data_IF_305730039888
#
_entry.id   IF_305730039888
#
_cell.length_a   1.000
_cell.length_b   1.000
_cell.length_c   1.000
_cell.angle_alpha   90.00
_cell.angle_beta   90.00
_cell.angle_gamma   90.00
#
_symmetry.space_group_name_H-M   'P 1'
#
loop_
_entity.id
_entity.type
_entity.pdbx_description
1 polymer ?
#
# COMPACT_ATOMS: atom_id res chain seq x y z
N UNK A 1 -19.06 -1.31 -27.84
CA UNK A 1 -18.78 -0.58 -26.16
C UNK A 1 -17.09 -0.67 -25.68
N UNK A 2 -16.38 -1.70 -25.73
CA UNK A 2 -15.35 -1.93 -24.65
C UNK A 2 -14.31 -1.46 -25.45
N UNK A 3 -14.12 -1.21 -26.75
CA UNK A 3 -13.50 -1.26 -27.25
C UNK A 3 -12.94 0.20 -28.04
N UNK A 4 -14.02 1.35 -27.52
CA UNK A 4 -14.04 2.91 -27.76
C UNK A 4 -13.20 3.58 -25.95
N UNK A 5 -13.63 2.75 -25.28
CA UNK A 5 -12.30 3.11 -23.91
C UNK A 5 -11.00 3.26 -23.86
N UNK A 6 -10.45 1.82 -24.82
CA UNK A 6 -9.03 1.55 -25.20
C UNK A 6 -8.74 2.88 -25.61
N UNK A 7 -9.33 3.65 -26.83
CA UNK A 7 -8.40 4.40 -28.04
C UNK A 7 -8.25 5.93 -27.48
N UNK A 8 -9.25 6.38 -26.00
CA UNK A 8 -9.26 7.87 -25.53
C UNK A 8 -8.26 7.80 -24.51
N UNK A 9 -7.43 7.28 -23.87
CA UNK A 9 -6.49 6.74 -22.74
C UNK A 9 -4.82 6.40 -23.73
N UNK A 10 -4.66 7.31 -24.79
CA UNK A 10 -3.57 7.08 -25.24
C UNK A 10 -2.70 8.49 -26.16
N UNK A 11 -3.47 9.23 -25.03
CA UNK A 11 -3.07 11.09 -25.47
C UNK A 11 -2.90 11.43 -24.11
N UNK A 12 -2.43 10.90 -22.90
CA UNK A 12 -1.69 11.61 -22.12
C UNK A 12 0.05 11.18 -21.75
N UNK A 13 1.16 12.30 -22.66
CA UNK A 13 2.47 11.45 -21.89
C UNK A 13 2.50 11.53 -20.53
N UNK A 14 3.29 10.81 -20.19
CA UNK A 14 3.60 10.82 -18.66
C UNK A 14 4.60 11.22 -18.26
N UNK A 15 4.54 12.99 -17.60
CA UNK A 15 4.96 13.90 -17.41
C UNK A 15 5.55 12.91 -16.16
N UNK A 16 6.99 13.00 -15.93
CA UNK A 16 7.94 12.10 -14.96
C UNK A 16 7.87 12.95 -13.97
N UNK A 17 6.67 12.76 -12.84
CA UNK A 17 6.85 13.02 -11.54
C UNK A 17 5.83 12.84 -10.51
N UNK A 18 4.59 12.43 -11.39
CA UNK A 18 3.26 11.71 -10.98
C UNK A 18 2.93 10.80 -10.26
N UNK A 19 2.28 10.11 -9.02
CA UNK A 19 1.67 9.13 -8.62
C UNK A 19 1.17 8.36 -9.90
N UNK A 20 1.33 7.50 -10.13
CA UNK A 20 0.33 6.31 -11.11
C UNK A 20 -0.56 5.68 -10.10
N UNK A 21 -2.43 6.21 -10.69
CA UNK A 21 -3.02 5.21 -9.72
C UNK A 21 -2.93 3.53 -10.61
N UNK A 22 -3.42 2.69 -10.13
CA UNK A 22 -3.78 1.97 -10.71
C UNK A 22 -4.65 1.70 -11.50
N UNK A 23 -5.47 0.84 -12.49
CA UNK A 23 -5.66 0.87 -13.77
C UNK A 23 -7.60 0.76 -13.01
N UNK A 24 -7.22 -0.08 -11.84
CA UNK A 24 -9.10 -0.09 -11.44
C UNK A 24 -9.78 1.02 -10.76
N UNK A 25 -8.53 1.77 -10.40
CA UNK A 25 -8.54 3.66 -9.53
C UNK A 25 -8.44 4.75 -10.45
N UNK A 26 -8.07 4.50 -11.71
CA UNK A 26 -7.34 5.41 -12.68
C UNK A 26 -8.36 6.39 -13.05
N UNK A 27 -9.75 6.23 -13.27
CA UNK A 27 -11.49 6.58 -13.50
C UNK A 27 -11.75 6.95 -12.22
N UNK A 28 -10.86 7.12 -11.10
CA UNK A 28 -11.37 8.08 -9.92
C UNK A 28 -11.10 9.68 -9.99
N UNK A 29 -11.99 10.57 -9.42
CA UNK A 29 -11.76 11.79 -9.47
C UNK A 29 -11.83 11.69 -7.53
N UNK A 30 -10.72 12.12 -7.02
CA UNK A 30 -10.43 12.51 -5.83
C UNK A 30 -10.99 13.36 -5.36
N UNK A 31 -10.96 14.41 -6.22
CA UNK A 31 -10.99 16.19 -5.84
C UNK A 31 -12.94 15.78 -5.42
N UNK A 32 -13.68 15.33 -6.26
CA UNK A 32 -15.03 14.92 -6.16
C UNK A 32 -15.39 14.39 -4.77
N UNK A 33 -14.46 13.22 -4.41
CA UNK A 33 -14.77 12.27 -3.41
C UNK A 33 -14.80 13.19 -2.60
N UNK A 34 -13.42 13.86 -1.98
CA UNK A 34 -12.77 14.45 -0.95
C UNK A 34 -14.02 15.60 -0.76
N UNK A 35 -14.36 16.36 -1.82
CA UNK A 35 -15.47 17.08 -1.18
C UNK A 35 -16.72 16.77 -1.51
N UNK A 36 -16.70 15.35 -0.89
CA UNK A 36 -18.28 14.82 -0.63
C UNK A 36 -19.44 14.95 -1.65
N UNK A 37 -18.91 15.05 -3.20
CA UNK A 37 -20.38 15.18 -3.69
C UNK A 37 -20.93 14.34 -3.78
N UNK A 38 -22.28 14.17 -3.18
CA UNK A 38 -22.90 12.76 -2.79
C UNK A 38 -23.49 11.83 -4.35
N UNK A 39 -23.69 12.49 -5.77
CA UNK A 39 -23.83 12.51 -6.66
C UNK A 39 -22.74 11.19 -7.84
N UNK A 40 -21.72 11.98 -7.24
CA UNK A 40 -20.43 11.80 -7.86
C UNK A 40 -20.28 9.96 -6.96
N UNK A 41 -19.92 10.27 -5.44
CA UNK A 41 -19.92 9.15 -4.38
C UNK A 41 -20.79 7.79 -4.61
N UNK A 42 -22.01 7.95 -5.00
CA UNK A 42 -22.78 7.01 -5.53
C UNK A 42 -22.25 5.99 -6.90
N UNK A 43 -21.74 6.66 -7.64
CA UNK A 43 -20.72 6.00 -9.07
C UNK A 43 -20.09 5.30 -8.67
N UNK A 44 -19.21 5.48 -7.79
CA UNK A 44 -18.07 4.88 -6.84
C UNK A 44 -18.39 3.88 -5.64
N UNK A 45 -19.66 3.82 -5.00
CA UNK A 45 -19.93 3.30 -3.91
C UNK A 45 -21.26 1.94 -4.16
N UNK A 46 -21.14 1.80 -2.84
CA UNK A 46 -22.32 0.22 -2.23
C UNK A 46 -22.11 -0.97 -3.23
N UNK A 47 -22.55 -1.40 -4.71
CA UNK A 47 -22.72 -1.90 -5.30
C UNK A 47 -21.82 -1.61 -6.67
N UNK A 48 -21.35 -0.47 -6.95
CA UNK A 48 -19.97 -0.17 -7.72
C UNK A 48 -18.97 0.46 -6.76
N UNK A 49 -18.28 -0.30 -5.97
CA UNK A 49 -17.13 0.38 -5.37
C UNK A 49 -16.07 -1.18 -6.20
N UNK A 50 -15.04 -0.36 -5.88
CA UNK A 50 -14.47 -0.89 -6.63
C UNK A 50 -13.12 -1.81 -5.95
N UNK A 51 -13.25 -3.12 -6.40
CA UNK A 51 -12.57 -4.24 -6.25
C UNK A 51 -11.23 -3.56 -5.74
N UNK A 52 -10.39 -4.73 -5.14
CA UNK A 52 -8.90 -4.28 -4.70
C UNK A 52 -8.65 -5.72 -6.20
N UNK A 53 -8.14 -5.46 -6.92
CA UNK A 53 -7.53 -6.14 -7.96
C UNK A 53 -5.98 -7.09 -7.61
N UNK A 54 -5.75 -8.01 -7.71
CA UNK A 54 -4.41 -9.14 -7.02
C UNK A 54 -3.33 -8.26 -7.95
N UNK A 55 -2.24 -7.72 -8.11
CA UNK A 55 -1.11 -7.40 -8.77
C UNK A 55 -0.11 -9.40 -9.10
N UNK A 56 -0.77 -10.14 -10.43
CA UNK A 56 0.55 -11.27 -10.16
C UNK A 56 1.57 -11.38 -10.40
N UNK A 57 2.00 -9.61 -10.77
CA UNK A 57 3.67 -9.48 -11.63
C UNK A 57 3.54 -8.81 -10.45
N UNK A 58 3.64 -9.07 -9.03
CA UNK A 58 4.15 -8.03 -7.95
C UNK A 58 5.49 -8.42 -7.23
N UNK A 59 6.65 -7.61 -8.04
CA UNK A 59 7.97 -7.61 -7.48
C UNK A 59 8.13 -8.04 -6.53
N UNK A 60 8.65 -9.02 -5.90
CA UNK A 60 9.44 -8.70 -4.07
C UNK A 60 10.62 -8.61 -3.91
N UNK A 61 11.55 -8.25 -5.11
CA UNK A 61 12.90 -7.88 -4.44
C UNK A 61 12.94 -6.38 -3.89
N UNK A 62 14.09 -6.41 -2.60
CA UNK A 62 14.39 -4.83 -2.31
C UNK A 62 14.19 -3.74 -2.55
N UNK A 63 15.07 -4.01 -4.20
CA UNK A 63 14.89 -2.59 -5.26
C UNK A 63 13.42 -2.21 -5.48
N UNK A 64 12.26 -3.45 -5.61
CA UNK A 64 11.13 -3.01 -5.87
C UNK A 64 10.34 -2.52 -5.19
N UNK A 65 10.47 -3.06 -3.79
CA UNK A 65 9.51 -2.54 -2.59
C UNK A 65 9.79 -1.63 -2.16
N UNK A 66 11.45 -1.09 -1.98
CA UNK A 66 12.13 0.24 -1.78
C UNK A 66 11.02 1.54 -2.72
N UNK A 67 11.09 1.03 -3.85
CA UNK A 67 10.75 2.19 -4.73
C UNK A 67 9.16 2.28 -4.50
N UNK A 68 8.37 1.69 -4.16
CA UNK A 68 7.05 1.16 -3.64
C UNK A 68 6.52 2.44 -2.66
N UNK A 69 7.57 2.32 -1.47
CA UNK A 69 7.56 2.58 -0.02
C UNK A 69 8.14 3.90 0.29
N UNK A 70 8.99 4.19 -0.39
CA UNK A 70 9.95 5.22 0.13
C UNK A 70 9.79 6.38 -0.98
N UNK A 71 9.46 7.83 -0.12
CA UNK A 71 9.14 9.22 -1.06
C UNK A 71 10.91 8.93 -1.76
N UNK A 72 10.07 9.82 -3.14
CA UNK A 72 11.26 10.69 -3.62
C UNK A 72 12.11 11.81 -3.10
N UNK A 73 12.03 11.99 -2.33
CA UNK A 73 12.84 13.40 -1.46
C UNK A 73 13.18 13.04 -0.25
N UNK A 74 13.90 14.11 0.14
CA UNK A 74 14.51 13.64 1.99
C UNK A 74 13.35 14.98 2.68
N UNK A 75 13.27 13.48 4.08
CA UNK A 75 12.41 14.18 5.27
C UNK A 75 13.34 14.79 6.38
N UNK A 76 13.14 16.20 6.48
CA UNK A 76 13.65 16.68 7.26
C UNK A 76 13.32 15.46 8.79
N UNK A 77 13.79 15.46 10.05
CA UNK A 77 14.08 15.03 11.00
C UNK A 77 13.00 15.23 11.69
N UNK A 78 11.94 14.69 12.48
CA UNK A 78 10.93 14.91 13.68
C UNK A 78 11.15 15.40 14.64
N UNK A 79 11.39 16.50 15.27
CA UNK A 79 11.52 17.18 16.56
C UNK A 79 11.43 16.12 17.88
N UNK A 80 10.15 15.73 17.76
CA UNK A 80 9.59 14.47 19.06
C UNK A 80 10.38 12.79 18.91
N UNK A 81 11.41 12.97 17.60
CA UNK A 81 11.37 11.50 17.00
C UNK A 81 10.34 10.74 16.58
N UNK A 82 10.84 9.46 16.14
CA UNK A 82 9.43 8.69 15.40
C UNK A 82 8.71 8.02 15.71
N UNK A 83 7.50 7.75 15.00
CA UNK A 83 6.67 6.84 15.57
C UNK A 83 6.65 5.30 15.30
N UNK A 84 7.01 4.79 17.08
CA UNK A 84 5.98 3.28 16.77
C UNK A 84 4.78 2.46 16.13
N UNK A 85 5.07 2.05 14.86
CA UNK A 85 3.02 1.75 14.57
C UNK A 85 3.20 -0.15 14.87
N UNK A 86 2.33 -0.40 15.54
CA UNK A 86 1.78 -1.99 15.91
C UNK A 86 0.67 -2.27 14.83
N UNK A 87 1.06 -3.29 14.20
CA UNK A 87 -0.19 -3.70 12.86
C UNK A 87 -0.18 -5.53 13.19
N UNK A 88 -1.46 -5.92 13.50
CA UNK A 88 -1.76 -6.89 13.33
C UNK A 88 -2.42 -7.26 11.57
N UNK A 89 -2.03 -8.24 10.86
CA UNK A 89 -2.10 -8.64 9.91
C UNK A 89 -2.19 -10.04 9.24
N UNK A 90 -2.97 -10.30 8.23
CA UNK A 90 -3.43 -11.69 7.87
C UNK A 90 -3.55 -12.04 6.77
N UNK A 91 -4.02 -10.41 5.60
CA UNK A 91 -4.37 -10.38 3.87
C UNK A 91 -3.60 -8.82 3.37
N UNK A 92 -4.05 -9.03 2.05
CA UNK A 92 -4.27 -7.67 1.14
C UNK A 92 -2.56 -6.98 1.89
N UNK A 93 -1.62 -7.64 1.28
CA UNK A 93 -0.38 -7.01 1.10
C UNK A 93 0.06 -6.08 0.50
N UNK A 94 -0.34 -5.58 -0.54
CA UNK A 94 -0.27 -4.04 -1.72
C UNK A 94 -1.31 -3.16 -0.58
N UNK A 95 -2.01 -3.07 0.21
CA UNK A 95 -2.69 -1.90 1.19
C UNK A 95 -2.02 -1.87 2.42
N UNK A 96 -1.27 -3.40 3.18
CA UNK A 96 0.09 -2.73 4.07
C UNK A 96 0.88 -2.14 3.34
N UNK A 97 1.40 -1.95 2.15
CA UNK A 97 2.82 -1.06 1.37
C UNK A 97 1.94 0.18 1.21
N UNK A 98 1.18 0.26 1.47
CA UNK A 98 0.45 2.11 1.49
C UNK A 98 0.45 2.39 2.61
N UNK A 99 -0.11 1.70 3.73
CA UNK A 99 0.06 2.10 5.25
C UNK A 99 1.11 2.46 5.44
N UNK A 100 2.54 1.80 5.18
CA UNK A 100 3.56 2.19 5.11
C UNK A 100 3.98 3.68 4.66
N UNK A 101 3.90 3.40 3.13
CA UNK A 101 3.94 4.42 2.11
C UNK A 101 3.53 5.86 3.00
N UNK A 102 1.75 5.69 3.22
CA UNK A 102 1.86 7.08 3.82
C UNK A 102 1.68 7.78 5.32
N UNK A 103 2.87 6.85 5.79
CA UNK A 103 3.52 7.14 7.58
C UNK A 103 4.98 7.07 7.76
N UNK A 104 5.30 6.99 6.41
CA UNK A 104 6.94 6.94 6.11
C UNK A 104 7.75 7.84 6.90
N UNK A 105 8.39 7.55 7.88
CA UNK A 105 9.70 8.31 8.03
C UNK A 105 10.95 7.36 8.72
N UNK A 106 11.72 7.76 8.24
CA UNK A 106 13.03 7.52 8.35
C UNK A 106 13.37 7.27 10.01
N UNK A 107 12.52 7.99 11.08
CA UNK A 107 12.47 7.46 12.21
C UNK A 107 11.66 6.78 12.64
N UNK A 108 10.71 6.32 12.39
CA UNK A 108 9.12 5.93 12.52
C UNK A 108 9.76 4.31 12.47
N UNK A 109 9.31 3.21 12.97
CA UNK A 109 9.16 1.87 13.14
C UNK A 109 8.30 1.17 13.17
N UNK A 110 8.22 -0.45 12.54
CA UNK A 110 6.84 -0.85 12.19
C UNK A 110 7.04 -2.37 12.88
N UNK A 111 6.15 -2.82 13.13
CA UNK A 111 6.06 -4.15 14.07
C UNK A 111 4.33 -5.07 13.01
N UNK A 112 4.78 -5.82 12.52
CA UNK A 112 3.93 -6.58 12.26
C UNK A 112 3.68 -7.90 12.98
N UNK A 113 2.74 -8.36 13.56
CA UNK A 113 2.41 -9.30 14.50
C UNK A 113 1.41 -10.19 12.92
N UNK A 114 1.68 -11.46 11.99
CA UNK A 114 1.37 -12.19 11.38
C UNK A 114 -0.11 -13.02 11.59
N UNK A 115 -0.63 -13.29 11.17
CA UNK A 115 -2.10 -14.13 11.99
C UNK A 115 -1.16 -15.30 11.76
N UNK A 116 -1.63 -16.29 12.55
CA UNK A 116 -1.09 -17.65 12.22
C UNK A 116 -1.85 -18.38 11.26
N UNK A 117 -3.05 -18.43 10.76
CA UNK A 117 -3.84 -19.04 9.91
C UNK A 117 -3.26 -17.90 8.35
N UNK A 118 -2.60 -17.35 8.15
CA UNK A 118 -2.34 -16.53 6.95
C UNK A 118 -1.94 -17.29 5.97
N UNK A 119 -2.52 -16.66 4.68
CA UNK A 119 -1.76 -17.67 3.48
C UNK A 119 -0.57 -17.43 3.35
N UNK A 120 0.46 -18.79 3.06
CA UNK A 120 1.79 -18.71 2.87
C UNK A 120 2.73 -18.07 1.73
N UNK A 121 1.68 -17.51 0.79
CA UNK A 121 2.03 -16.53 0.08
C UNK A 121 2.06 -15.15 0.64
N UNK A 122 1.21 -14.50 1.72
CA UNK A 122 0.75 -13.45 1.98
C UNK A 122 2.26 -13.13 3.18
N UNK A 123 2.23 -13.95 3.92
CA UNK A 123 3.81 -14.19 4.84
C UNK A 123 4.52 -14.11 4.33
N UNK A 124 5.03 -14.79 3.12
CA UNK A 124 6.47 -14.47 2.73
C UNK A 124 6.11 -13.15 2.16
N UNK A 125 5.22 -12.95 1.77
CA UNK A 125 5.56 -11.22 1.29
C UNK A 125 5.81 -10.42 2.24
N UNK A 126 5.32 -10.60 3.31
CA UNK A 126 5.54 -9.21 4.68
C UNK A 126 6.79 -10.20 4.86
N UNK A 127 7.37 -11.07 5.01
CA UNK A 127 8.54 -11.97 4.88
C UNK A 127 9.96 -10.89 4.49
N UNK A 128 9.60 -10.70 3.41
CA UNK A 128 10.20 -10.11 2.27
C UNK A 128 10.37 -8.77 2.06
N UNK A 129 9.14 -8.02 3.10
CA UNK A 129 9.09 -6.67 3.21
C UNK A 129 10.11 -6.01 4.15
N UNK A 130 9.97 -6.94 5.74
CA UNK A 130 10.63 -6.69 7.11
C UNK A 130 12.19 -6.96 6.61
N UNK A 131 12.40 -7.80 5.74
CA UNK A 131 13.98 -7.92 5.57
C UNK A 131 14.71 -6.87 4.47
N UNK A 132 13.88 -6.23 4.19
CA UNK A 132 14.63 -5.15 3.55
C UNK A 132 14.52 -3.72 3.83
N UNK A 133 14.04 -3.53 5.19
CA UNK A 133 13.95 -2.66 5.79
C UNK A 133 15.12 -2.47 7.30
N UNK A 134 15.37 -3.53 7.34
CA UNK A 134 16.08 -3.79 8.71
C UNK A 134 15.56 -3.68 9.99
N UNK A 135 16.15 -2.70 11.09
CA UNK A 135 15.67 -2.72 12.36
C UNK A 135 14.59 -1.86 11.86
N UNK A 136 13.89 -1.00 11.05
CA UNK A 136 12.79 0.19 11.24
C UNK A 136 11.16 -1.03 10.94
N UNK A 137 11.88 -2.04 10.61
CA UNK A 137 10.22 -3.02 10.57
C UNK A 137 10.90 -4.31 11.37
N UNK A 138 10.02 -4.77 12.15
CA UNK A 138 10.05 -6.44 12.68
C UNK A 138 8.52 -7.09 11.98
N UNK A 139 8.91 -8.56 12.35
CA UNK A 139 8.11 -9.24 11.83
C UNK A 139 7.52 -10.35 13.20
N UNK A 140 6.55 -10.69 13.92
CA UNK A 140 6.35 -11.34 14.59
C UNK A 140 4.78 -12.57 14.41
N UNK A 141 5.51 -13.74 15.06
CA UNK A 141 4.46 -14.58 14.07
C UNK A 141 3.36 -15.16 14.92
N UNK A 142 2.28 -14.94 14.69
CA UNK A 142 0.90 -15.08 15.67
C UNK A 142 1.30 -16.46 16.80
N UNK A 143 2.09 -17.77 16.42
CA UNK A 143 2.49 -18.23 17.61
C UNK A 143 3.23 -17.80 18.63
N UNK A 144 4.27 -17.30 18.23
CA UNK A 144 5.50 -16.42 19.15
C UNK A 144 4.61 -15.56 20.16
N UNK A 145 3.80 -14.61 19.46
CA UNK A 145 3.09 -13.73 20.09
C UNK A 145 2.55 -14.33 21.36
N UNK A 146 1.79 -15.37 21.29
CA UNK A 146 0.89 -16.22 22.13
C UNK A 146 1.61 -17.01 23.33
N UNK A 147 2.96 -17.32 23.25
CA UNK A 147 3.74 -17.37 24.49
C UNK A 147 4.48 -16.31 24.94
N UNK A 148 4.19 -15.40 24.46
CA UNK A 148 5.03 -13.51 25.36
C UNK A 148 3.93 -13.32 26.14
N UNK A 149 2.71 -13.94 26.62
CA UNK A 149 2.02 -13.56 27.65
C UNK A 149 1.40 -14.48 28.73
#
# INVERSE_FOLDING_TARGET
MIASLRLENEKQPATSLGYVKRLETQHIDCGRALKGESAYLSTITGDHRIPLIPNPSLKMSCSEITKRILPRYSMKPLRIGGIAFARNVFADYEYIEKQIQMTWHPQNRYCFVVAENADSGFFWKVEQLVKCFGNQMIMLHGKTYSDLK
#
